data_IF_311761055199
#
_entry.id   IF_311761055199
#
_cell.length_a   1.000
_cell.length_b   1.000
_cell.length_c   1.000
_cell.angle_alpha   90.00
_cell.angle_beta   90.00
_cell.angle_gamma   90.00
#
_symmetry.space_group_name_H-M   'P 1'
#
loop_
_entity.id
_entity.type
_entity.pdbx_description
1 polymer ?
#
# COMPACT_ATOMS: atom_id res chain seq x y z
N UNK A 1 0.15 -42.27 -42.34
CA UNK A 1 0.35 -40.47 -41.92
C UNK A 1 -0.65 -40.50 -40.51
N UNK A 2 -0.54 -41.35 -39.41
CA UNK A 2 0.84 -40.98 -38.67
C UNK A 2 1.11 -40.16 -37.87
N UNK A 3 0.21 -39.25 -37.14
CA UNK A 3 0.27 -37.99 -36.56
C UNK A 3 -0.45 -38.15 -35.26
N UNK A 4 -1.65 -38.65 -35.40
CA UNK A 4 -2.60 -38.72 -33.96
C UNK A 4 -2.24 -39.34 -33.06
N UNK A 5 -1.03 -40.38 -32.82
CA UNK A 5 -0.49 -41.05 -31.76
C UNK A 5 0.59 -41.09 -31.24
N UNK A 6 1.14 -40.11 -31.55
CA UNK A 6 2.51 -39.70 -30.77
C UNK A 6 2.16 -38.64 -29.88
N UNK A 7 1.29 -37.80 -30.02
CA UNK A 7 1.03 -36.71 -29.17
C UNK A 7 0.64 -37.74 -27.86
N UNK A 8 -0.15 -38.45 -27.97
CA UNK A 8 -0.38 -38.98 -26.77
C UNK A 8 0.63 -39.43 -25.75
N UNK A 9 1.57 -40.52 -26.30
CA UNK A 9 2.81 -40.80 -25.98
C UNK A 9 3.58 -39.57 -24.92
N UNK A 10 4.12 -39.10 -26.20
CA UNK A 10 4.70 -37.74 -25.88
C UNK A 10 4.44 -36.96 -24.38
N UNK A 11 3.27 -36.72 -24.53
CA UNK A 11 2.55 -35.58 -23.52
C UNK A 11 2.54 -36.63 -22.78
N UNK A 12 2.07 -37.92 -22.35
CA UNK A 12 2.36 -39.06 -21.42
C UNK A 12 3.64 -38.76 -20.42
N UNK A 13 4.31 -38.89 -21.61
CA UNK A 13 5.99 -39.08 -21.05
C UNK A 13 6.75 -38.00 -20.47
N UNK A 14 6.20 -36.40 -21.55
CA UNK A 14 6.26 -35.42 -20.67
C UNK A 14 5.76 -35.53 -19.51
N UNK A 15 4.14 -35.62 -19.05
CA UNK A 15 3.25 -34.96 -17.67
C UNK A 15 3.88 -35.96 -16.79
N UNK A 16 4.72 -37.14 -17.28
CA UNK A 16 5.08 -38.51 -16.29
C UNK A 16 6.24 -37.65 -15.88
N UNK A 17 7.58 -37.39 -16.90
CA UNK A 17 8.67 -36.65 -16.26
C UNK A 17 8.83 -35.57 -15.51
N UNK A 18 7.97 -34.48 -16.03
CA UNK A 18 7.10 -33.58 -15.17
C UNK A 18 6.89 -33.80 -13.26
N UNK A 19 5.82 -34.78 -13.80
CA UNK A 19 5.52 -35.01 -12.35
C UNK A 19 6.76 -35.96 -11.47
N UNK A 20 7.83 -36.58 -12.00
CA UNK A 20 8.91 -37.40 -11.72
C UNK A 20 9.97 -35.85 -10.88
N UNK A 21 10.23 -35.12 -12.15
CA UNK A 21 11.25 -34.08 -11.87
C UNK A 21 10.65 -32.47 -11.56
N UNK A 22 9.62 -32.56 -10.91
CA UNK A 22 9.29 -31.54 -9.98
C UNK A 22 9.44 -31.59 -8.47
N UNK A 23 10.13 -30.54 -8.13
CA UNK A 23 10.66 -30.46 -6.98
C UNK A 23 9.46 -30.56 -6.16
N UNK A 24 9.02 -31.73 -4.75
CA UNK A 24 8.53 -31.74 -3.94
C UNK A 24 8.04 -30.49 -3.56
N UNK A 25 6.69 -29.01 -4.22
CA UNK A 25 6.46 -27.96 -3.23
C UNK A 25 6.45 -28.53 -2.12
N UNK A 26 7.05 -28.25 -1.12
CA UNK A 26 6.86 -28.21 0.08
C UNK A 26 6.14 -27.20 0.68
N UNK A 27 5.47 -26.51 0.01
CA UNK A 27 4.47 -25.07 0.09
C UNK A 27 2.94 -26.05 0.54
N UNK A 28 2.41 -25.88 1.75
CA UNK A 28 1.08 -26.08 2.24
C UNK A 28 0.71 -25.29 2.06
N UNK A 29 -0.64 -25.22 0.79
CA UNK A 29 -1.34 -23.80 0.82
C UNK A 29 -2.59 -24.15 2.25
N UNK A 30 -2.75 -23.36 3.44
CA UNK A 30 -3.48 -23.42 4.33
C UNK A 30 -5.00 -23.19 3.89
N UNK A 31 -5.21 -23.27 2.83
CA UNK A 31 -6.63 -24.07 2.13
C UNK A 31 -6.93 -25.06 1.41
N UNK A 32 -5.74 -26.09 1.02
CA UNK A 32 -5.67 -27.15 0.96
C UNK A 32 -6.52 -27.86 0.91
N UNK A 33 -7.76 -28.28 0.49
CA UNK A 33 -8.32 -29.63 0.73
C UNK A 33 -8.28 -30.72 0.29
N UNK A 34 -6.78 -31.43 -0.13
CA UNK A 34 -6.35 -32.56 -0.38
C UNK A 34 -6.43 -32.64 1.01
N UNK A 35 -5.76 -32.27 2.19
CA UNK A 35 -4.69 -31.80 3.33
C UNK A 35 -5.83 -32.27 4.22
N UNK A 36 -7.10 -31.43 4.08
CA UNK A 36 -8.10 -31.75 4.92
C UNK A 36 -9.31 -32.45 4.75
N UNK A 37 -9.19 -33.59 3.46
CA UNK A 37 -10.08 -34.75 3.24
C UNK A 37 -8.74 -35.94 3.24
N UNK A 38 -7.23 -36.09 3.35
CA UNK A 38 -6.35 -37.18 3.89
C UNK A 38 -6.58 -37.11 5.35
N UNK A 39 -6.85 -36.05 6.04
CA UNK A 39 -6.93 -36.14 7.48
C UNK A 39 -7.99 -37.02 8.27
N UNK A 40 -7.27 -37.85 8.85
CA UNK A 40 -8.77 -38.63 9.78
C UNK A 40 -8.47 -38.01 11.25
N UNK A 41 -7.40 -37.67 11.41
CA UNK A 41 -7.07 -37.47 13.29
C UNK A 41 -8.10 -36.21 13.42
N UNK A 42 -8.47 -36.29 14.95
CA UNK A 42 -9.20 -35.12 15.65
C UNK A 42 -8.99 -34.61 16.99
N UNK A 43 -9.07 -33.58 17.25
CA UNK A 43 -8.69 -33.20 18.65
C UNK A 43 -9.74 -34.45 19.63
N UNK A 44 -9.19 -34.64 20.87
CA UNK A 44 -9.98 -35.38 21.75
C UNK A 44 -10.72 -34.42 22.62
N UNK A 45 -12.32 -35.07 23.11
CA UNK A 45 -13.02 -34.54 23.66
C UNK A 45 -12.05 -33.64 25.07
N UNK A 46 -11.02 -34.41 25.24
CA UNK A 46 -10.12 -33.92 26.49
C UNK A 46 -10.12 -32.49 26.21
N UNK A 47 -9.39 -32.28 25.24
CA UNK A 47 -8.69 -31.54 23.99
C UNK A 47 -9.65 -30.06 23.82
N UNK A 48 -10.47 -30.30 23.18
CA UNK A 48 -11.60 -29.56 23.08
C UNK A 48 -12.11 -28.88 24.29
N UNK A 49 -11.92 -29.70 25.30
CA UNK A 49 -12.92 -29.24 26.53
C UNK A 49 -11.87 -28.53 27.45
N UNK A 50 -10.77 -28.56 27.17
CA UNK A 50 -9.20 -27.78 27.64
C UNK A 50 -9.89 -26.11 27.01
N UNK A 51 -9.43 -26.68 25.52
CA UNK A 51 -9.49 -25.26 24.68
C UNK A 51 -10.76 -24.54 24.98
N UNK A 52 -12.02 -25.36 25.01
CA UNK A 52 -12.89 -24.27 24.99
C UNK A 52 -14.24 -24.30 26.45
N UNK A 53 -13.38 -24.77 26.76
CA UNK A 53 -14.40 -24.88 28.13
C UNK A 53 -15.19 -25.38 28.61
N UNK A 54 -16.45 -24.67 29.15
CA UNK A 54 -18.09 -24.56 29.20
C UNK A 54 -18.17 -24.54 27.83
N UNK A 55 -18.06 -24.20 27.25
CA UNK A 55 -18.38 -24.22 25.22
C UNK A 55 -18.16 -24.78 24.54
N UNK A 56 -17.50 -26.19 24.79
CA UNK A 56 -17.02 -27.52 24.14
C UNK A 56 -18.10 -28.01 23.29
N UNK A 57 -19.02 -27.99 23.85
CA UNK A 57 -20.33 -28.69 23.46
C UNK A 57 -20.81 -28.04 21.94
N UNK A 58 -20.43 -26.82 21.56
CA UNK A 58 -21.44 -25.93 21.08
C UNK A 58 -20.08 -25.98 19.53
N UNK A 59 -19.05 -26.91 19.83
CA UNK A 59 -18.02 -26.71 18.41
C UNK A 59 -17.96 -28.03 18.03
N UNK A 60 -18.06 -28.43 16.25
CA UNK A 60 -17.51 -29.31 16.22
C UNK A 60 -16.45 -29.74 16.69
N UNK A 61 -16.29 -30.78 16.78
CA UNK A 61 -14.54 -31.71 16.36
C UNK A 61 -13.37 -30.63 15.76
N UNK A 62 -12.34 -30.41 16.29
CA UNK A 62 -11.44 -30.01 14.85
C UNK A 62 -10.72 -30.91 14.75
N UNK A 63 -10.21 -31.13 13.28
CA UNK A 63 -9.15 -31.85 12.37
C UNK A 63 -7.51 -31.92 12.99
N UNK A 64 -7.14 -32.60 13.30
CA UNK A 64 -5.80 -32.09 13.29
C UNK A 64 -5.00 -32.54 11.55
N UNK A 65 -4.27 -31.77 11.36
CA UNK A 65 -3.65 -31.47 9.97
C UNK A 65 -2.49 -31.72 10.52
N UNK A 66 -2.08 -32.87 9.58
CA UNK A 66 -0.13 -33.65 9.91
C UNK A 66 0.75 -32.41 8.85
N UNK A 67 1.39 -31.53 9.23
CA UNK A 67 2.46 -31.16 8.60
C UNK A 67 4.00 -31.08 9.12
N UNK A 68 4.51 -30.83 8.39
CA UNK A 68 5.68 -30.57 8.79
C UNK A 68 6.09 -29.44 9.70
N UNK A 69 5.20 -28.68 10.43
CA UNK A 69 5.10 -27.99 11.18
C UNK A 69 5.25 -27.82 12.93
N UNK A 70 6.35 -28.07 13.40
CA UNK A 70 6.67 -27.99 14.86
C UNK A 70 6.40 -26.81 15.79
N UNK A 71 6.58 -26.91 17.05
CA UNK A 71 6.32 -26.01 18.21
C UNK A 71 6.75 -26.81 19.11
N UNK A 72 7.53 -25.57 20.42
CA UNK A 72 8.77 -25.68 21.35
C UNK A 72 8.17 -24.59 22.50
N UNK A 73 8.42 -24.90 23.66
CA UNK A 73 8.58 -24.02 24.43
C UNK A 73 10.30 -23.62 25.05
N UNK A 74 10.69 -22.93 24.50
CA UNK A 74 12.71 -22.88 25.01
C UNK A 74 12.97 -21.28 25.57
N UNK A 75 14.16 -21.35 26.20
CA UNK A 75 14.76 -20.24 27.06
C UNK A 75 16.07 -20.00 25.48
N UNK A 76 16.01 -18.63 25.45
CA UNK A 76 17.13 -17.74 24.47
C UNK A 76 17.22 -16.62 25.05
N UNK A 77 18.86 -17.59 25.24
CA UNK A 77 20.29 -16.20 25.93
C UNK A 77 20.05 -15.32 25.33
N UNK A 78 20.67 -14.30 25.56
CA UNK A 78 21.12 -13.23 25.34
C UNK A 78 22.50 -13.36 23.99
N UNK A 79 23.40 -14.10 24.07
CA UNK A 79 24.12 -14.67 23.52
C UNK A 79 23.52 -15.74 22.33
N UNK A 80 22.70 -16.45 22.35
CA UNK A 80 21.90 -17.24 21.43
C UNK A 80 21.10 -16.44 20.32
N UNK A 81 20.25 -15.18 21.24
CA UNK A 81 20.06 -14.47 19.98
C UNK A 81 20.55 -13.23 19.36
N UNK A 82 22.24 -12.86 19.86
CA UNK A 82 22.94 -12.63 19.41
C UNK A 82 23.33 -13.34 18.06
N UNK A 83 24.15 -14.19 18.47
CA UNK A 83 23.79 -15.79 16.71
C UNK A 83 22.81 -15.72 16.31
N UNK A 84 21.21 -15.30 16.75
CA UNK A 84 20.01 -16.15 15.94
C UNK A 84 20.33 -14.91 14.82
N UNK A 85 20.40 -13.83 15.09
CA UNK A 85 20.71 -12.56 14.16
C UNK A 85 21.56 -12.09 13.41
N UNK A 86 22.78 -12.77 13.64
CA UNK A 86 23.82 -12.73 13.15
C UNK A 86 24.09 -13.91 12.12
N UNK A 87 23.95 -15.28 12.53
CA UNK A 87 23.61 -16.35 11.24
C UNK A 87 22.62 -16.44 10.55
N UNK A 88 21.25 -15.62 10.84
CA UNK A 88 20.23 -15.82 10.09
C UNK A 88 20.37 -14.96 8.72
N UNK A 89 20.26 -14.96 7.44
CA UNK A 89 21.00 -15.06 6.33
C UNK A 89 19.84 -13.41 5.76
N UNK A 90 19.03 -13.30 6.64
CA UNK A 90 18.49 -12.16 6.47
C UNK A 90 18.48 -11.18 7.60
N UNK A 91 19.91 -11.60 8.79
CA UNK A 91 20.29 -10.59 9.50
C UNK A 91 21.91 -9.84 9.30
N UNK A 92 22.19 -10.56 7.89
CA UNK A 92 23.76 -10.05 7.38
C UNK A 92 23.26 -10.83 6.03
N UNK A 93 23.31 -9.94 5.11
CA UNK A 93 23.20 -9.82 3.54
C UNK A 93 22.36 -10.91 2.74
N UNK A 94 21.46 -10.06 2.57
CA UNK A 94 20.33 -10.18 1.65
C UNK A 94 20.26 -9.36 0.32
N UNK A 95 20.83 -8.78 -0.58
CA UNK A 95 20.75 -7.42 -1.20
C UNK A 95 19.36 -7.40 -1.88
N UNK A 96 18.59 -8.79 -2.31
CA UNK A 96 17.50 -8.51 -3.01
C UNK A 96 16.05 -8.65 -1.69
N UNK A 97 15.98 -8.64 -0.82
CA UNK A 97 14.98 -8.72 0.55
C UNK A 97 15.46 -7.96 2.03
N UNK A 98 14.52 -6.95 2.07
CA UNK A 98 14.98 -6.45 3.20
C UNK A 98 14.22 -6.68 4.52
N UNK A 99 14.77 -6.94 5.45
CA UNK A 99 13.43 -7.45 7.01
C UNK A 99 13.29 -6.03 7.35
N UNK A 100 11.78 -6.23 7.79
CA UNK A 100 11.34 -5.01 8.50
C UNK A 100 12.11 -4.25 9.41
N UNK A 101 12.08 -2.82 9.68
CA UNK A 101 12.90 -2.49 10.38
C UNK A 101 12.29 -2.49 11.33
N UNK A 102 13.25 -2.84 12.37
CA UNK A 102 12.42 -2.59 13.71
C UNK A 102 12.40 -1.65 14.25
N UNK A 103 11.12 -1.56 15.73
CA UNK A 103 11.02 -0.33 15.90
C UNK A 103 11.63 0.22 17.09
N UNK A 104 12.73 0.61 17.20
CA UNK A 104 14.00 1.45 18.37
C UNK A 104 12.94 1.53 19.53
N UNK A 105 11.59 1.96 19.47
CA UNK A 105 11.11 2.49 21.13
C UNK A 105 10.15 0.95 21.39
N UNK A 106 9.99 -0.26 21.03
CA UNK A 106 9.43 -1.59 20.97
C UNK A 106 10.28 -2.51 22.01
N UNK A 107 11.88 -2.53 20.97
CA UNK A 107 12.64 -3.03 21.50
C UNK A 107 13.49 -2.75 22.70
N UNK A 108 13.41 -1.58 23.17
CA UNK A 108 13.61 -0.48 24.39
C UNK A 108 13.18 -0.97 25.27
N UNK A 109 11.45 -0.82 24.87
CA UNK A 109 10.41 -1.60 26.01
C UNK A 109 10.42 -2.90 26.93
N UNK A 110 10.95 -3.75 25.31
CA UNK A 110 11.27 -4.77 25.64
C UNK A 110 12.36 -5.26 26.16
N UNK A 111 13.28 -5.04 26.03
CA UNK A 111 14.87 -4.79 26.82
C UNK A 111 14.50 -4.62 28.14
N UNK A 112 14.14 -3.05 28.80
CA UNK A 112 14.11 -3.44 30.21
C UNK A 112 12.98 -4.29 30.86
N UNK A 113 12.10 -4.89 30.23
CA UNK A 113 10.77 -6.03 30.51
C UNK A 113 11.51 -7.25 31.05
N UNK A 114 12.68 -7.71 29.81
CA UNK A 114 13.88 -8.71 30.15
C UNK A 114 14.63 -8.25 31.48
N UNK A 115 14.98 -7.33 31.28
CA UNK A 115 16.25 -6.46 32.12
C UNK A 115 15.54 -7.31 33.86
N UNK A 116 14.17 -6.37 33.72
CA UNK A 116 13.39 -6.28 35.19
C UNK A 116 12.73 -7.51 35.36
N UNK A 117 12.51 -9.12 34.57
CA UNK A 117 12.08 -9.78 34.81
C UNK A 117 10.74 -9.87 34.68
N UNK A 118 10.20 -8.80 34.11
CA UNK A 118 8.61 -8.59 34.01
C UNK A 118 8.41 -9.15 32.72
N UNK A 119 8.91 -10.04 32.10
CA UNK A 119 8.42 -10.17 30.36
C UNK A 119 7.70 -11.59 30.74
N UNK A 120 6.80 -11.91 30.15
CA UNK A 120 5.66 -12.81 30.04
C UNK A 120 5.86 -13.33 28.87
N UNK A 121 5.84 -14.76 29.75
CA UNK A 121 5.63 -16.40 28.19
C UNK A 121 4.16 -15.57 27.27
N UNK A 122 4.38 -15.20 26.31
CA UNK A 122 3.25 -14.52 25.43
C UNK A 122 3.23 -16.14 24.11
N UNK A 123 1.88 -15.77 24.14
CA UNK A 123 1.51 -17.27 22.86
C UNK A 123 1.84 -16.50 21.50
N UNK A 124 2.76 -15.68 21.21
CA UNK A 124 3.23 -15.03 20.37
C UNK A 124 4.20 -15.77 19.70
N UNK A 125 4.72 -16.95 19.20
CA UNK A 125 5.90 -17.54 18.79
C UNK A 125 6.66 -17.02 18.29
N UNK A 126 9.00 -16.93 17.86
CA UNK A 126 9.48 -16.71 17.33
C UNK A 126 8.86 -18.49 15.64
N UNK A 127 9.60 -17.39 14.94
CA UNK A 127 8.81 -18.39 13.96
C UNK A 127 10.33 -18.72 13.02
N UNK A 128 10.55 -19.79 12.76
CA UNK A 128 12.01 -19.96 12.13
C UNK A 128 11.14 -20.85 10.34
N UNK A 129 11.86 -20.17 9.21
CA UNK A 129 12.08 -20.97 8.29
C UNK A 129 12.41 -22.59 8.40
N UNK A 130 12.18 -23.60 7.16
CA UNK A 130 12.52 -24.81 6.96
C UNK A 130 14.41 -24.95 6.85
N UNK A 131 14.65 -23.67 6.69
CA UNK A 131 15.82 -23.09 6.01
C UNK A 131 16.55 -22.93 7.31
N UNK A 132 16.49 -22.10 8.90
CA UNK A 132 16.47 -22.18 9.97
C UNK A 132 16.36 -20.31 9.94
N UNK A 133 16.08 -20.10 8.99
CA UNK A 133 15.74 -18.55 8.84
C UNK A 133 14.77 -17.88 9.65
N UNK A 134 14.54 -16.41 10.76
CA UNK A 134 13.84 -15.94 11.07
C UNK A 134 12.89 -15.64 10.37
N UNK A 135 11.60 -16.09 10.50
CA UNK A 135 10.68 -15.49 9.58
C UNK A 135 9.81 -14.17 10.59
N UNK A 136 9.55 -14.62 11.87
CA UNK A 136 8.66 -13.36 12.95
C UNK A 136 9.54 -13.55 14.29
N UNK A 137 9.37 -12.63 14.89
CA UNK A 137 10.38 -12.31 16.13
C UNK A 137 11.35 -11.36 16.48
N UNK A 138 11.05 -10.67 15.58
CA UNK A 138 12.69 -10.13 15.34
C UNK A 138 13.00 -8.79 16.68
N UNK A 139 11.75 -8.12 17.10
CA UNK A 139 11.63 -7.14 18.15
C UNK A 139 12.45 -7.84 19.17
N UNK A 140 12.00 -9.14 19.62
CA UNK A 140 11.64 -9.65 20.31
C UNK A 140 13.25 -9.99 20.79
N UNK A 141 13.79 -10.87 19.33
CA UNK A 141 15.30 -11.31 19.33
C UNK A 141 16.31 -10.29 19.76
N UNK A 142 16.63 -9.31 18.74
CA UNK A 142 16.69 -7.66 19.31
C UNK A 142 16.80 -7.40 20.66
N UNK A 143 15.57 -7.20 20.97
CA UNK A 143 15.34 -7.20 22.62
C UNK A 143 16.21 -7.65 23.35
N UNK A 144 16.11 -9.09 23.26
CA UNK A 144 17.30 -9.85 24.19
C UNK A 144 18.35 -10.23 23.89
N UNK A 145 18.44 -9.67 22.44
CA UNK A 145 20.25 -9.67 22.00
C UNK A 145 21.13 -8.71 23.05
N UNK A 146 19.83 -7.16 23.32
CA UNK A 146 20.55 -6.09 24.20
C UNK A 146 20.15 -5.93 25.41
N UNK A 147 19.29 -7.23 25.67
CA UNK A 147 19.32 -7.46 27.72
C UNK A 147 20.56 -7.99 28.35
N UNK A 148 20.16 -7.98 29.34
CA UNK A 148 21.05 -8.86 30.21
C UNK A 148 20.80 -10.38 30.87
N UNK A 149 18.92 -10.22 30.63
CA UNK A 149 18.79 -11.44 30.30
C UNK A 149 18.14 -12.61 29.14
N UNK A 150 18.28 -13.73 29.21
CA UNK A 150 17.10 -13.97 28.55
C UNK A 150 15.58 -14.10 28.50
N UNK A 151 15.15 -14.41 27.79
CA UNK A 151 13.75 -15.08 27.79
C UNK A 151 13.24 -16.42 27.29
N UNK A 152 11.61 -16.49 27.82
CA UNK A 152 10.61 -18.13 28.03
C UNK A 152 9.79 -17.43 26.08
N UNK A 153 10.27 -18.03 25.20
CA UNK A 153 9.27 -18.09 24.04
C UNK A 153 8.58 -19.50 23.75
N UNK A 154 7.76 -19.82 22.76
CA UNK A 154 7.44 -20.62 22.03
C UNK A 154 8.23 -20.21 20.54
N UNK A 155 8.36 -21.54 19.87
CA UNK A 155 9.51 -21.28 19.04
C UNK A 155 8.32 -22.46 17.59
N UNK A 156 8.75 -22.04 16.48
CA UNK A 156 7.37 -22.63 15.18
C UNK A 156 8.23 -23.01 14.37
N UNK A 157 9.05 -23.69 13.94
CA UNK A 157 9.89 -24.13 13.14
C UNK A 157 9.27 -25.66 12.03
N UNK A 158 10.03 -25.37 10.95
CA UNK A 158 9.65 -26.43 9.52
C UNK A 158 8.90 -25.84 8.88
N UNK A 159 8.29 -24.27 8.84
CA UNK A 159 7.64 -23.19 7.85
C UNK A 159 8.68 -23.28 6.69
N UNK A 160 7.47 -24.13 5.15
CA UNK A 160 8.59 -24.20 3.68
C UNK A 160 8.02 -23.29 2.94
N UNK A 161 6.93 -22.45 3.82
CA UNK A 161 6.51 -21.15 3.01
C UNK A 161 6.83 -19.93 2.09
N UNK A 162 7.38 -19.79 1.54
CA UNK A 162 7.90 -18.07 1.17
C UNK A 162 6.50 -17.26 0.95
N UNK A 163 5.59 -17.89 0.92
CA UNK A 163 4.38 -16.81 0.75
C UNK A 163 3.63 -16.45 1.96
N UNK A 164 3.94 -17.31 3.17
CA UNK A 164 3.85 -17.31 4.64
C UNK A 164 4.30 -16.12 5.07
N UNK A 165 5.14 -15.57 4.93
CA UNK A 165 5.68 -13.91 5.09
C UNK A 165 5.14 -13.35 4.85
N UNK A 166 4.41 -13.17 3.79
CA UNK A 166 3.24 -11.87 3.42
C UNK A 166 2.20 -11.98 4.49
N UNK A 167 1.29 -13.10 4.99
CA UNK A 167 0.53 -13.38 5.46
C UNK A 167 1.19 -13.66 7.28
N UNK A 168 2.18 -13.57 8.23
CA UNK A 168 2.92 -13.83 9.54
C UNK A 168 2.87 -12.00 9.96
N UNK A 169 1.97 -11.85 10.34
CA UNK A 169 2.50 -11.05 11.33
C UNK A 169 0.75 -10.32 11.37
N UNK A 170 -0.12 -10.09 12.06
CA UNK A 170 -1.28 -9.64 12.65
C UNK A 170 -1.46 -8.70 13.69
N UNK A 171 -0.23 -8.56 14.09
CA UNK A 171 -0.20 -7.36 15.20
C UNK A 171 0.17 -6.19 14.74
N UNK A 172 0.46 -5.74 13.37
CA UNK A 172 0.69 -4.50 12.74
C UNK A 172 0.26 -4.81 11.11
N UNK A 173 -0.47 -5.02 10.69
CA UNK A 173 -0.56 -5.04 8.97
C UNK A 173 0.54 -4.22 8.33
N UNK A 174 1.40 -4.90 7.96
CA UNK A 174 2.30 -3.95 7.08
C UNK A 174 1.31 -2.87 6.14
N UNK A 175 2.00 -1.42 5.89
CA UNK A 175 1.52 -0.86 5.00
C UNK A 175 1.95 -1.08 4.00
N UNK A 176 1.19 -0.54 2.88
CA UNK A 176 1.46 -0.39 1.27
C UNK A 176 2.40 -0.33 1.03
N UNK A 177 3.14 0.55 1.73
CA UNK A 177 4.61 1.37 1.58
C UNK A 177 5.53 0.64 2.05
N UNK A 178 5.19 -0.12 3.46
CA UNK A 178 6.26 -0.66 3.96
C UNK A 178 6.24 -2.37 3.01
N UNK A 179 5.32 -2.65 2.32
CA UNK A 179 5.36 -3.79 1.76
C UNK A 179 6.52 -3.30 0.11
N UNK A 180 6.30 -2.28 -0.56
CA UNK A 180 7.01 -1.94 -1.70
C UNK A 180 8.67 -1.33 -0.51
N UNK A 181 8.74 -0.82 0.18
CA UNK A 181 10.27 -1.13 0.83
C UNK A 181 10.57 -2.33 0.75
N UNK A 182 10.19 -2.80 1.42
CA UNK A 182 10.18 -4.82 1.90
C UNK A 182 11.10 -5.01 0.18
N UNK A 183 10.39 -4.81 -1.20
CA UNK A 183 10.36 -5.28 -2.07
C UNK A 183 11.74 -4.71 -2.76
N UNK A 184 12.19 -3.68 -1.94
CA UNK A 184 12.83 -2.66 -3.02
C UNK A 184 13.38 -1.61 -3.62
N UNK A 185 12.03 -1.11 -3.46
CA UNK A 185 11.88 -0.19 -4.55
C UNK A 185 12.98 0.94 -4.69
N UNK A 186 13.17 1.53 -5.43
CA UNK A 186 14.38 2.59 -5.78
C UNK A 186 13.90 3.95 -5.38
N UNK A 187 12.57 4.67 -5.48
CA UNK A 187 11.90 5.22 -5.58
C UNK A 187 11.32 5.77 -3.96
N UNK A 188 10.56 6.87 -3.63
CA UNK A 188 9.91 7.13 -2.10
C UNK A 188 8.81 6.36 -1.93
N UNK A 189 9.02 4.99 -1.08
CA UNK A 189 7.55 4.03 -0.84
C UNK A 189 6.41 4.51 -0.70
N UNK A 190 6.60 5.83 0.44
CA UNK A 190 5.51 6.16 0.69
C UNK A 190 4.29 7.32 -0.07
N UNK A 191 5.30 7.81 -1.54
CA UNK A 191 4.83 8.60 -2.42
C UNK A 191 4.07 7.51 -3.19
N UNK A 192 4.97 6.47 -3.82
CA UNK A 192 4.41 5.60 -4.75
C UNK A 192 3.03 4.86 -4.00
N UNK A 193 3.11 5.06 -3.00
CA UNK A 193 2.27 3.93 -2.51
C UNK A 193 0.91 4.59 -2.86
N UNK A 194 0.84 6.12 -2.80
CA UNK A 194 -0.22 7.28 -2.59
C UNK A 194 -0.81 7.58 -3.85
N UNK A 195 0.43 7.59 -4.97
CA UNK A 195 0.39 7.57 -6.03
C UNK A 195 -0.53 6.15 -7.07
N UNK A 196 0.14 4.87 -6.49
CA UNK A 196 -0.34 3.68 -6.71
C UNK A 196 -2.17 3.68 -6.34
N UNK A 197 -2.40 3.66 -5.20
CA UNK A 197 -3.62 4.05 -5.02
C UNK A 197 -4.90 5.42 -5.27
N UNK A 198 -3.76 6.46 -6.01
CA UNK A 198 -4.69 7.37 -6.55
C UNK A 198 -4.99 6.78 -7.78
N UNK A 199 -4.01 6.16 -8.87
CA UNK A 199 -3.91 5.53 -10.02
C UNK A 199 -5.70 4.33 -9.92
N UNK A 200 -4.77 3.55 -8.90
CA UNK A 200 -6.04 1.81 -9.07
C UNK A 200 -8.05 2.35 -8.75
N UNK A 201 -7.24 3.83 -7.83
CA UNK A 201 -9.22 4.67 -7.78
C UNK A 201 -9.58 4.95 -9.18
N UNK A 202 -8.81 5.59 -9.64
CA UNK A 202 -8.98 6.34 -10.98
C UNK A 202 -9.80 5.37 -12.52
N UNK A 203 -8.78 4.50 -12.26
CA UNK A 203 -9.27 3.10 -13.10
C UNK A 203 -10.29 2.46 -12.46
N UNK A 204 -10.68 2.43 -11.54
CA UNK A 204 -12.10 1.46 -11.27
C UNK A 204 -13.02 2.80 -11.14
N UNK A 205 -12.75 3.79 -11.49
CA UNK A 205 -13.96 4.90 -11.48
C UNK A 205 -14.40 4.78 -13.29
N UNK A 206 -15.72 4.30 -13.27
CA UNK A 206 -16.33 4.14 -14.89
C UNK A 206 -16.60 5.04 -15.10
N UNK A 207 -16.96 6.34 -14.58
CA UNK A 207 -17.19 7.56 -15.13
C UNK A 207 -15.96 8.98 -15.05
N UNK A 208 -14.91 8.98 -15.45
CA UNK A 208 -14.14 9.71 -14.83
C UNK A 208 -14.05 10.74 -14.53
N UNK A 209 -14.82 11.52 -15.00
CA UNK A 209 -15.45 13.08 -14.18
C UNK A 209 -16.16 12.84 -12.98
N UNK A 210 -16.70 11.71 -12.01
CA UNK A 210 -17.20 11.47 -11.07
C UNK A 210 -15.85 10.65 -10.41
N UNK A 211 -14.72 11.02 -10.42
CA UNK A 211 -13.55 10.19 -9.81
C UNK A 211 -13.13 11.87 -8.53
N UNK A 212 -13.21 11.04 -7.03
CA UNK A 212 -13.44 11.64 -5.94
C UNK A 212 -12.26 10.86 -5.02
N UNK A 213 -11.11 10.48 -5.61
CA UNK A 213 -9.66 10.28 -5.24
C UNK A 213 -10.21 8.82 -4.46
N UNK A 214 -9.41 8.31 -3.11
CA UNK A 214 -8.99 6.92 -3.12
C UNK A 214 -10.77 6.31 -2.04
N UNK A 215 -11.62 7.14 -2.10
CA UNK A 215 -12.55 6.91 -0.91
C UNK A 215 -13.43 5.58 -1.74
N UNK A 216 -13.49 4.14 -1.02
CA UNK A 216 -13.97 2.92 -1.44
C UNK A 216 -13.37 2.24 -2.31
N UNK A 217 -12.54 3.03 -2.39
CA UNK A 217 -11.61 1.83 -3.32
C UNK A 217 -10.51 0.69 -2.43
N UNK A 218 -11.13 -0.23 -2.31
CA UNK A 218 -10.46 -1.65 -2.41
C UNK A 218 -9.27 -1.51 -2.63
N UNK A 219 -7.69 -1.71 -2.56
CA UNK A 219 -6.46 -2.14 -2.50
C UNK A 219 -5.64 -2.85 -1.57
N UNK A 220 -5.76 -4.31 -1.70
CA UNK A 220 -4.96 -4.91 -0.89
C UNK A 220 -3.26 -4.49 -0.64
N UNK A 221 -2.94 -4.63 0.55
CA UNK A 221 -1.85 -4.36 0.90
C UNK A 221 -0.39 -5.20 0.11
N UNK A 222 -0.60 -6.42 -0.31
CA UNK A 222 0.16 -7.34 -1.05
C UNK A 222 -0.19 -7.24 -2.52
N UNK A 223 -1.73 -6.82 -2.92
CA UNK A 223 -1.79 -6.20 -4.41
C UNK A 223 -0.64 -5.63 -5.17
N UNK A 224 -0.31 -4.76 -3.98
CA UNK A 224 0.26 -3.30 -4.09
C UNK A 224 1.62 -3.64 -5.47
N UNK A 225 2.19 -4.74 -4.82
CA UNK A 225 3.46 -4.97 -5.82
C UNK A 225 3.48 -5.51 -6.97
N UNK A 226 2.27 -6.09 -7.34
CA UNK A 226 2.19 -6.61 -8.45
C UNK A 226 1.73 -5.55 -9.16
N UNK A 227 1.02 -4.95 -8.69
CA UNK A 227 0.16 -3.40 -9.50
C UNK A 227 1.03 -2.18 -9.56
N UNK A 228 2.10 -1.95 -9.26
CA UNK A 228 3.29 -1.43 -9.20
C UNK A 228 4.19 -1.85 -10.42
N UNK A 229 4.47 -3.25 -10.02
CA UNK A 229 5.47 -3.75 -10.83
C UNK A 229 4.99 -3.81 -12.68
N UNK A 230 3.22 -3.91 -13.11
CA UNK A 230 3.15 -3.90 -14.27
C UNK A 230 2.95 -2.13 -14.32
N UNK A 231 3.66 -1.47 -13.87
CA UNK A 231 2.93 0.04 -14.41
C UNK A 231 4.33 0.84 -13.11
N UNK A 232 5.73 0.88 -14.33
CA UNK A 232 6.48 1.46 -14.02
C UNK A 232 7.17 2.75 -13.83
N UNK A 233 5.70 3.26 -14.73
CA UNK A 233 5.54 4.66 -15.46
C UNK A 233 5.13 5.37 -14.02
N UNK A 234 4.50 4.99 -12.73
CA UNK A 234 4.32 5.19 -11.64
C UNK A 234 5.60 5.71 -10.82
N UNK A 235 6.67 4.80 -10.69
CA UNK A 235 7.85 4.73 -10.28
C UNK A 235 8.59 5.99 -10.90
N UNK A 236 8.54 5.77 -12.77
CA UNK A 236 9.41 7.34 -13.31
C UNK A 236 8.83 8.24 -12.35
N UNK A 237 7.73 8.70 -12.59
CA UNK A 237 6.67 9.87 -12.48
C UNK A 237 6.87 10.35 -10.64
N UNK A 238 7.35 9.06 -9.90
CA UNK A 238 7.79 9.58 -8.50
C UNK A 238 9.13 9.91 -8.23
N UNK A 239 9.96 8.91 -9.18
CA UNK A 239 11.35 10.06 -8.98
C UNK A 239 11.59 11.43 -9.59
N UNK A 240 11.03 11.28 -10.69
CA UNK A 240 10.98 12.85 -11.61
C UNK A 240 10.42 14.08 -10.38
N UNK A 241 9.52 13.80 -9.90
CA UNK A 241 8.51 14.65 -8.91
C UNK A 241 9.51 14.60 -7.51
N UNK A 242 10.07 13.54 -7.27
CA UNK A 242 10.53 13.46 -5.43
C UNK A 242 11.93 14.71 -6.10
N UNK A 243 13.12 14.26 -7.13
CA UNK A 243 14.06 15.25 -7.21
C UNK A 243 13.79 16.72 -7.61
N UNK A 244 12.45 16.86 -8.38
CA UNK A 244 12.09 18.48 -8.20
C UNK A 244 11.81 18.91 -7.30
N UNK A 245 10.67 18.23 -6.32
CA UNK A 245 10.52 18.52 -5.09
C UNK A 245 12.00 18.95 -3.97
N UNK A 246 12.91 18.14 -3.74
CA UNK A 246 13.72 18.09 -2.93
C UNK A 246 14.50 19.80 -3.57
N UNK A 247 14.78 19.88 -4.90
CA UNK A 247 15.17 20.88 -5.67
C UNK A 247 14.68 22.44 -5.03
N UNK A 248 13.18 22.72 -4.91
CA UNK A 248 12.98 23.23 -5.15
C UNK A 248 11.41 23.18 -3.87
N UNK A 249 12.36 23.15 -2.58
CA UNK A 249 11.48 22.52 -1.16
C UNK A 249 10.71 23.78 -0.56
N UNK A 250 11.23 25.27 -1.12
CA UNK A 250 10.70 26.04 -0.34
C UNK A 250 9.61 26.98 -1.44
N UNK A 251 9.40 26.19 -3.07
CA UNK A 251 8.25 26.58 -3.90
C UNK A 251 7.31 25.98 -3.74
N UNK A 252 7.15 24.38 -3.51
CA UNK A 252 6.01 23.70 -3.59
C UNK A 252 4.91 23.54 -2.55
N UNK A 253 4.02 24.01 -3.42
CA UNK A 253 2.56 24.22 -2.82
C UNK A 253 1.43 23.00 -2.66
N UNK A 254 2.26 21.94 -2.90
CA UNK A 254 1.26 20.32 -2.38
C UNK A 254 1.90 19.17 -2.44
N UNK A 255 1.54 18.81 -1.96
CA UNK A 255 2.54 16.99 -1.52
C UNK A 255 2.68 16.44 -2.70
N UNK A 256 4.63 15.76 -2.91
CA UNK A 256 4.66 15.22 -3.79
C UNK A 256 4.20 14.32 -4.82
N UNK A 257 2.87 13.84 -3.77
CA UNK A 257 2.01 12.93 -4.60
C UNK A 257 1.06 13.34 -5.52
N UNK A 258 0.61 14.52 -5.19
CA UNK A 258 -0.48 15.26 -6.19
C UNK A 258 0.06 15.19 -6.99
N UNK A 259 1.69 15.98 -7.13
CA UNK A 259 2.07 16.41 -8.60
C UNK A 259 2.50 14.93 -9.57
N UNK A 260 3.37 14.07 -8.85
CA UNK A 260 3.84 12.47 -9.29
C UNK A 260 2.57 12.23 -10.11
N UNK A 261 1.42 12.21 -9.14
CA UNK A 261 -0.21 11.42 -9.64
C UNK A 261 -0.59 12.38 -10.65
N UNK A 262 -0.86 13.99 -11.23
CA UNK A 262 -0.69 14.28 -12.28
C UNK A 262 0.11 14.32 -12.76
N UNK A 263 1.56 13.77 -13.40
CA UNK A 263 2.15 13.44 -14.18
C UNK A 263 2.31 12.56 -14.78
N UNK A 264 2.12 10.94 -14.00
CA UNK A 264 1.70 9.99 -14.74
C UNK A 264 0.32 9.89 -15.32
N UNK A 265 -0.53 10.70 -14.69
CA UNK A 265 -1.67 10.61 -15.82
C UNK A 265 -1.75 11.31 -16.93
N UNK A 266 -1.30 12.64 -16.93
CA UNK A 266 -0.80 13.13 -17.96
C UNK A 266 0.11 12.61 -18.90
N UNK A 267 1.30 11.54 -19.00
CA UNK A 267 1.97 10.95 -19.57
C UNK A 267 1.16 9.62 -20.01
N UNK A 268 0.12 9.28 -19.23
CA UNK A 268 -0.98 7.88 -19.68
C UNK A 268 -1.78 8.08 -20.46
N UNK A 269 -2.43 9.93 -20.48
CA UNK A 269 -3.32 10.90 -21.77
C UNK A 269 -2.66 10.46 -23.08
N UNK A 270 -1.41 11.15 -22.81
CA UNK A 270 -0.67 11.49 -23.45
C UNK A 270 -0.73 10.32 -24.89
N UNK A 271 -0.54 8.94 -24.66
CA UNK A 271 -0.35 8.31 -25.45
C UNK A 271 -1.22 7.89 -26.59
N UNK A 272 -2.80 8.68 -26.04
CA UNK A 272 -4.05 9.07 -26.65
C UNK A 272 -4.40 10.45 -27.37
N UNK A 273 -3.35 11.07 -27.27
CA UNK A 273 -3.58 12.38 -27.67
C UNK A 273 -3.27 12.63 -28.67
N UNK A 274 -4.19 13.00 -30.01
CA UNK A 274 -3.76 12.69 -31.50
C UNK A 274 -3.43 14.06 -32.24
N UNK A 275 -2.85 15.01 -30.92
CA UNK A 275 -2.82 16.74 -31.08
C UNK A 275 -0.99 17.20 -30.49
N UNK A 276 -0.54 18.13 -31.18
CA UNK A 276 0.75 18.70 -31.17
C UNK A 276 0.66 19.31 -29.32
N UNK A 277 1.84 18.09 -28.69
CA UNK A 277 2.05 18.80 -27.21
C UNK A 277 2.17 20.59 -27.23
N UNK A 278 1.23 21.44 -26.77
CA UNK A 278 2.02 22.98 -26.69
C UNK A 278 3.79 22.83 -25.65
N UNK A 279 3.44 22.40 -24.57
CA UNK A 279 4.83 22.08 -23.68
C UNK A 279 4.28 20.45 -22.64
N UNK A 280 5.73 20.06 -22.51
CA UNK A 280 5.55 18.68 -22.19
C UNK A 280 5.24 18.36 -21.04
N UNK A 281 4.64 17.15 -20.21
CA UNK A 281 4.98 17.64 -18.85
C UNK A 281 5.60 17.59 -17.86
N UNK A 282 6.98 17.31 -18.23
CA UNK A 282 7.91 17.64 -17.64
C UNK A 282 7.96 18.98 -17.30
N UNK A 283 7.85 19.83 -18.41
CA UNK A 283 7.89 21.32 -18.18
C UNK A 283 7.04 22.07 -17.61
N UNK A 284 6.06 21.75 -17.80
CA UNK A 284 4.82 22.49 -17.19
C UNK A 284 4.84 22.01 -15.90
N UNK A 285 4.58 21.23 -15.32
CA UNK A 285 4.75 20.52 -13.93
C UNK A 285 5.96 21.07 -13.24
N UNK A 286 7.63 21.59 -14.19
CA UNK A 286 8.38 22.10 -13.60
C UNK A 286 8.43 23.42 -13.11
N UNK A 287 7.83 23.96 -14.31
CA UNK A 287 7.57 25.58 -13.98
C UNK A 287 6.20 25.93 -12.30
N UNK A 288 5.37 24.95 -12.67
CA UNK A 288 4.04 24.95 -11.52
C UNK A 288 4.86 24.64 -10.27
N UNK A 289 5.84 23.72 -10.15
CA UNK A 289 5.90 23.32 -8.71
C UNK A 289 7.54 24.47 -8.64
N UNK A 290 8.71 24.93 -9.42
CA UNK A 290 9.18 26.11 -9.12
C UNK A 290 9.12 27.31 -9.25
N UNK A 291 8.06 27.62 -9.76
CA UNK A 291 7.55 29.27 -10.19
C UNK A 291 8.48 29.60 -11.12
N UNK A 292 9.26 29.15 -11.93
CA UNK A 292 10.67 29.49 -12.35
C UNK A 292 9.87 29.85 -13.67
N UNK A 293 10.30 30.91 -14.73
CA UNK A 293 9.61 31.39 -16.14
C UNK A 293 8.16 31.84 -15.90
N UNK A 294 7.61 32.21 -14.54
CA UNK A 294 6.71 32.88 -14.23
C UNK A 294 6.64 34.51 -14.41
N UNK A 295 6.29 35.51 -15.54
CA UNK A 295 6.26 36.89 -15.41
C UNK A 295 4.75 37.39 -15.37
N UNK A 296 3.48 36.60 -15.60
CA UNK A 296 2.68 37.64 -15.56
C UNK A 296 1.75 36.99 -14.44
N UNK A 297 0.64 37.32 -13.80
CA UNK A 297 -0.69 37.08 -13.55
C UNK A 297 -1.48 36.03 -14.65
N UNK A 298 -1.61 36.42 -15.82
CA UNK A 298 -2.17 36.02 -16.95
C UNK A 298 -1.32 34.19 -17.09
N UNK A 299 -0.19 34.09 -16.64
CA UNK A 299 0.26 32.86 -17.14
C UNK A 299 -0.76 31.38 -16.25
N UNK A 300 -0.91 30.60 -16.95
CA UNK A 300 -1.53 29.48 -16.60
C UNK A 300 -0.87 29.17 -15.30
N UNK A 301 0.61 28.81 -15.22
CA UNK A 301 1.63 28.14 -14.03
C UNK A 301 0.75 28.91 -12.79
N UNK A 302 1.48 30.62 -13.22
CA UNK A 302 0.40 31.47 -11.91
C UNK A 302 -0.63 31.00 -11.63
N UNK A 303 -1.54 30.67 -12.25
CA UNK A 303 -2.86 31.05 -11.85
C UNK A 303 -3.68 29.43 -10.77
N UNK A 304 -2.60 28.26 -11.87
CA UNK A 304 -2.70 27.34 -10.84
C UNK A 304 -1.90 27.11 -9.72
N UNK A 305 -0.75 28.10 -9.41
CA UNK A 305 0.03 28.08 -8.45
C UNK A 305 -1.03 29.10 -7.33
N UNK A 306 -1.28 30.35 -7.64
CA UNK A 306 -2.46 31.05 -7.27
C UNK A 306 -3.24 30.19 -6.14
N UNK A 307 -4.16 28.86 -7.11
CA UNK A 307 -5.02 28.49 -6.63
C UNK A 307 -4.60 27.80 -5.60
N UNK A 308 -3.52 26.67 -6.03
CA UNK A 308 -2.60 26.03 -4.97
C UNK A 308 -2.31 26.70 -3.88
N UNK A 309 -2.11 27.63 -3.31
CA UNK A 309 -1.69 28.00 -2.65
C UNK A 309 -3.00 28.41 -1.27
N UNK A 310 -3.92 28.68 -2.37
CA UNK A 310 -5.37 28.94 -1.43
C UNK A 310 -5.99 27.50 -0.96
N UNK A 311 -5.25 26.14 -1.13
CA UNK A 311 -5.50 25.09 -0.52
C UNK A 311 -4.39 24.73 0.87
N UNK A 312 -3.25 25.41 0.71
CA UNK A 312 -2.49 25.32 1.67
C UNK A 312 -2.58 24.74 3.15
N UNK A 313 -2.43 23.68 4.22
CA UNK A 313 -2.63 23.61 5.15
C UNK A 313 -4.21 22.51 5.05
N UNK A 314 -5.03 22.43 4.38
CA UNK A 314 -5.72 21.72 4.05
C UNK A 314 -5.48 20.08 3.57
N UNK A 315 -5.88 19.43 4.84
CA UNK A 315 -5.79 17.45 4.25
C UNK A 315 -7.06 16.84 4.01
N UNK A 316 -7.92 17.12 3.85
CA UNK A 316 -9.28 16.71 3.30
C UNK A 316 -9.41 16.54 1.77
N UNK A 317 -10.04 15.27 1.89
CA UNK A 317 -9.32 14.35 0.95
C UNK A 317 -10.48 15.30 -0.58
N UNK A 318 -11.53 16.15 -0.76
CA UNK A 318 -12.01 17.32 -1.32
C UNK A 318 -10.56 17.87 -1.82
N UNK A 319 -9.66 18.26 -0.97
CA UNK A 319 -8.60 19.33 -0.89
C UNK A 319 -7.58 18.60 -1.72
N UNK A 320 -7.49 17.29 -1.62
CA UNK A 320 -6.78 16.49 -2.76
C UNK A 320 -7.59 16.57 -4.31
N UNK A 321 -8.35 15.99 -4.29
CA UNK A 321 -9.25 16.50 -5.81
C UNK A 321 -8.93 17.95 -6.38
N UNK A 322 -9.24 18.63 -5.66
CA UNK A 322 -9.37 20.51 -5.92
C UNK A 322 -7.74 20.21 -6.50
N UNK A 323 -6.54 20.11 -5.80
CA UNK A 323 -5.17 20.50 -6.20
C UNK A 323 -5.17 19.49 -7.37
N UNK A 324 -5.72 18.57 -7.49
CA UNK A 324 -5.37 17.74 -9.22
C UNK A 324 -6.13 18.21 -10.26
N UNK A 325 -7.08 18.62 -9.60
CA UNK A 325 -8.75 19.09 -10.93
C UNK A 325 -7.44 20.53 -11.57
N UNK A 326 -7.04 21.48 -10.39
CA UNK A 326 -6.49 22.97 -10.80
C UNK A 326 -5.53 22.62 -11.50
N UNK A 327 -5.00 21.32 -11.20
CA UNK A 327 -3.24 21.10 -12.05
C UNK A 327 -3.99 20.79 -13.81
N UNK A 328 -4.95 20.00 -13.98
CA UNK A 328 -5.00 19.37 -15.13
C UNK A 328 -6.10 20.27 -15.55
N UNK A 329 -6.62 21.31 -14.75
CA UNK A 329 -7.16 22.84 -15.97
C UNK A 329 -5.96 23.40 -16.43
N UNK A 330 -4.84 23.86 -15.48
CA UNK A 330 -3.79 24.55 -16.41
C UNK A 330 -3.17 23.60 -17.48
N UNK A 331 -2.91 22.48 -17.29
CA UNK A 331 -3.19 21.26 -18.47
C UNK A 331 -3.17 21.50 -19.67
N UNK A 332 -4.87 21.41 -19.28
CA UNK A 332 -5.81 21.41 -20.58
C UNK A 332 -6.03 22.73 -21.46
N UNK A 333 -5.88 23.98 -20.46
CA UNK A 333 -5.74 25.21 -21.36
C UNK A 333 -4.38 25.34 -22.16
N UNK A 334 -3.37 24.97 -21.70
CA UNK A 334 -1.85 25.35 -22.35
C UNK A 334 -2.47 23.93 -24.07
N UNK A 335 -3.52 23.03 -24.26
CA UNK A 335 -3.74 22.29 -25.15
C UNK A 335 -5.13 22.80 -25.91
N UNK A 336 -5.53 24.61 -25.46
CA UNK A 336 -6.62 25.10 -25.82
C UNK A 336 -7.79 24.26 -25.32
N UNK A 337 -8.04 22.96 -24.52
CA UNK A 337 -8.83 22.09 -24.33
C UNK A 337 -10.13 22.89 -23.46
N UNK A 338 -10.67 23.13 -23.64
CA UNK A 338 -12.32 23.14 -22.46
C UNK A 338 -12.35 23.05 -21.41
N UNK A 339 -12.11 23.76 -20.17
CA UNK A 339 -12.01 23.49 -18.86
C UNK A 339 -13.72 24.03 -18.15
N UNK A 340 -13.77 23.06 -17.40
CA UNK A 340 -14.68 23.43 -16.29
C UNK A 340 -14.92 24.98 -15.72
N UNK A 341 -16.28 26.06 -15.80
CA UNK A 341 -16.30 26.97 -14.71
C UNK A 341 -15.12 27.71 -15.54
N UNK A 342 -14.30 27.69 -17.11
CA UNK A 342 -13.85 28.70 -17.29
C UNK A 342 -12.43 29.35 -16.82
N UNK A 343 -12.24 28.88 -15.02
CA UNK A 343 -10.94 29.78 -14.54
C UNK A 343 -10.48 28.10 -14.33
N UNK A 344 -8.91 28.52 -13.49
CA UNK A 344 -8.16 27.52 -12.86
C UNK A 344 -8.61 27.23 -11.23
N UNK A 345 -9.60 27.24 -11.16
CA UNK A 345 -10.30 27.34 -10.11
C UNK A 345 -11.31 26.26 -9.90
N UNK A 346 -11.41 25.45 -8.91
CA UNK A 346 -12.53 24.51 -8.39
C UNK A 346 -13.54 24.69 -7.35
N UNK A 347 -15.04 24.49 -7.80
CA UNK A 347 -16.40 25.45 -7.16
C UNK A 347 -16.41 24.22 -6.00
N UNK A 348 -16.10 25.02 -4.72
CA UNK A 348 -16.93 24.06 -4.02
C UNK A 348 -17.89 24.45 -3.48
N UNK A 349 -18.70 24.20 -2.34
CA UNK A 349 -19.99 24.45 -1.60
C UNK A 349 -19.37 24.94 -0.51
N UNK A 350 -19.60 26.27 -0.08
CA UNK A 350 -19.58 26.98 0.97
C UNK A 350 -19.89 26.29 2.31
N UNK A 351 -19.24 26.05 3.68
CA UNK A 351 -20.19 25.52 4.44
C UNK A 351 -20.10 27.02 5.30
N UNK A 352 -20.94 27.20 6.33
CA UNK A 352 -20.94 27.98 7.40
C UNK A 352 -20.77 27.18 8.60
N UNK A 353 -19.60 27.43 9.96
CA UNK A 353 -20.41 27.15 10.99
C UNK A 353 -20.94 28.22 11.73
N UNK A 354 -21.80 27.73 12.58
CA UNK A 354 -22.23 28.98 13.79
C UNK A 354 -20.99 28.58 15.03
N UNK A 355 -20.70 30.49 15.35
CA UNK A 355 -19.70 31.05 16.46
C UNK A 355 -20.72 30.58 17.34
N UNK A 356 -20.54 30.76 18.45
CA UNK A 356 -20.90 31.12 19.88
C UNK A 356 -22.21 32.14 20.29
N UNK A 357 -22.06 32.96 19.61
CA UNK A 357 -23.10 33.99 19.55
C UNK A 357 -24.26 33.66 18.82
N UNK A 358 -24.03 32.46 17.80
CA UNK A 358 -25.14 32.38 16.53
C UNK A 358 -24.75 32.74 15.13
N UNK A 359 -23.45 33.70 15.13
CA UNK A 359 -23.48 33.77 13.58
C UNK A 359 -22.81 33.00 12.47
N UNK A 360 -23.33 33.37 11.37
CA UNK A 360 -22.22 32.20 10.34
C UNK A 360 -21.32 32.87 10.15
N UNK A 361 -20.72 31.83 10.37
CA UNK A 361 -18.93 32.43 9.96
C UNK A 361 -18.82 31.20 9.32
N UNK A 362 -17.43 31.14 8.05
CA UNK A 362 -17.30 30.51 6.49
C UNK A 362 -16.38 29.08 7.33
N UNK A 363 -16.94 28.13 7.76
CA UNK A 363 -15.93 27.13 7.56
C UNK A 363 -14.50 27.06 7.03
N UNK A 364 -13.65 26.88 8.01
CA UNK A 364 -12.24 26.67 7.88
C UNK A 364 -11.91 25.53 6.61
N UNK A 365 -13.08 24.30 6.11
CA UNK A 365 -12.75 23.83 5.21
C UNK A 365 -14.21 23.60 4.45
N UNK A 366 -14.04 24.13 2.93
CA UNK A 366 -15.03 24.06 2.23
C UNK A 366 -15.75 22.89 1.45
N UNK A 367 -16.84 22.56 1.67
CA UNK A 367 -17.56 21.40 1.18
C UNK A 367 -17.64 20.86 0.16
N UNK A 368 -18.40 19.21 -0.42
CA UNK A 368 -18.25 18.96 -1.54
C UNK A 368 -18.14 19.77 -2.93
N UNK A 369 -17.65 19.14 -3.42
CA UNK A 369 -17.34 19.78 -5.27
C UNK A 369 -18.13 19.78 -5.68
N UNK A 370 -18.57 20.73 -6.32
CA UNK A 370 -19.90 21.08 -7.20
C UNK A 370 -19.32 20.77 -8.51
N UNK A 371 -18.23 20.21 -9.13
CA UNK A 371 -18.36 20.54 -10.43
C UNK A 371 -17.71 18.52 -10.79
N UNK A 372 -17.75 18.49 -12.72
CA UNK A 372 -16.87 17.10 -12.92
C UNK A 372 -15.27 17.55 -12.46
N UNK A 373 -14.87 16.42 -12.14
CA UNK A 373 -13.29 16.31 -11.93
C UNK A 373 -12.63 16.24 -13.43
N UNK A 374 -11.64 17.57 -13.70
CA UNK A 374 -11.25 17.59 -14.52
C UNK A 374 -10.04 16.65 -14.42
N UNK A 375 -9.21 16.10 -16.14
CA UNK A 375 -8.44 15.27 -16.01
C UNK A 375 -7.43 15.81 -17.08
N UNK A 376 -6.57 15.09 -17.66
CA UNK A 376 -5.37 15.69 -18.74
C UNK A 376 -6.31 14.97 -19.81
N UNK A 377 -6.60 15.75 -20.99
CA UNK A 377 -6.85 15.69 -22.34
C UNK A 377 -8.65 15.58 -22.29
N UNK A 378 -8.87 16.14 -21.32
CA UNK A 378 -10.57 15.79 -21.53
C UNK A 378 -11.36 17.56 -21.51
N UNK A 379 -12.13 17.57 -21.97
CA UNK A 379 -12.45 19.15 -22.12
C UNK A 379 -13.83 18.74 -20.87
N UNK A 380 -14.60 19.93 -20.99
CA UNK A 380 -15.80 20.47 -19.81
C UNK A 380 -16.81 18.89 -20.32
N UNK A 381 -17.16 17.53 -19.15
CA UNK A 381 -17.78 16.52 -18.59
C UNK A 381 -18.91 17.41 -18.19
N UNK A 382 -19.76 16.45 -18.34
CA UNK A 382 -21.35 16.96 -17.63
C UNK A 382 -20.72 16.78 -16.10
N UNK A 383 -21.22 17.42 -15.19
CA UNK A 383 -21.23 17.33 -13.52
C UNK A 383 -22.29 15.56 -13.26
N UNK A 384 -21.25 14.81 -12.38
CA UNK A 384 -22.78 13.82 -12.39
C UNK A 384 -23.83 14.13 -11.54
N UNK A 385 -25.03 13.30 -11.54
CA UNK A 385 -26.09 13.50 -11.06
C UNK A 385 -25.91 13.54 -9.27
N UNK A 386 -25.71 12.39 -9.34
CA UNK A 386 -25.46 12.24 -7.58
C UNK A 386 -24.58 13.77 -6.98
N UNK A 387 -23.23 13.95 -7.84
CA UNK A 387 -23.21 15.85 -7.09
C UNK A 387 -23.71 16.76 -7.05
N UNK A 388 -24.72 17.06 -8.37
CA UNK A 388 -25.57 17.71 -8.02
C UNK A 388 -26.86 17.85 -6.99
N UNK A 389 -26.94 16.13 -6.88
CA UNK A 389 -27.88 15.97 -6.18
C UNK A 389 -27.60 16.47 -4.64
N UNK A 390 -26.06 15.80 -3.88
CA UNK A 390 -25.60 15.73 -2.91
C UNK A 390 -25.04 17.90 -2.46
N UNK A 391 -24.85 18.65 -3.34
CA UNK A 391 -24.92 20.12 -3.76
C UNK A 391 -26.14 20.48 -2.85
N UNK A 392 -27.49 20.29 -3.25
CA UNK A 392 -28.86 20.79 -3.25
C UNK A 392 -29.05 20.07 -1.25
N UNK A 393 -28.73 19.02 -1.13
CA UNK A 393 -29.08 18.84 0.49
C UNK A 393 -28.54 19.49 1.58
N UNK A 394 -27.42 19.87 1.40
CA UNK A 394 -27.11 20.95 2.17
C UNK A 394 -27.31 22.56 2.45
N UNK A 395 -27.97 23.01 0.90
CA UNK A 395 -28.89 24.25 1.10
C UNK A 395 -30.38 23.63 1.78
N UNK A 396 -30.71 22.93 1.92
CA UNK A 396 -32.34 23.11 2.93
C UNK A 396 -31.63 22.69 4.25
#
# INVERSE_FOLDING_TARGET
MNDKNKDSFEDKLVSGLIKKYQPKHKSYLGSSRELIDASLERLSRAQMNEIFKKRSDYYPNLKIIQTSIKHEVVYISPTLARDILQYSSRGAINPEHKNRRVSKAEVKRYTLAMDDSKWCLTGEPIVFSSDGEVLNGHTRIEAAANSSKGFITVIIYGVTDDLSFAHIDVGKIRSRAQVLEMAGVQVDANILSRVAMLAKAFDQTKNRYAFRGTQGTSFQQAEILHYVEEREELALSVDFISKLAKKHKHEIQAAPHIYAFAHYLINAETANYDGELAITPEAYLSRVISGIGIQSEEDIEYQVRNYLQTLVGEASSYAVICRLSCIFKGWNLHHAIDIVGNRIAVRRVARYNKDEDGNRTPAKSAGNINEAFTYAFAGKGKTPLKILKQANLILS
#
